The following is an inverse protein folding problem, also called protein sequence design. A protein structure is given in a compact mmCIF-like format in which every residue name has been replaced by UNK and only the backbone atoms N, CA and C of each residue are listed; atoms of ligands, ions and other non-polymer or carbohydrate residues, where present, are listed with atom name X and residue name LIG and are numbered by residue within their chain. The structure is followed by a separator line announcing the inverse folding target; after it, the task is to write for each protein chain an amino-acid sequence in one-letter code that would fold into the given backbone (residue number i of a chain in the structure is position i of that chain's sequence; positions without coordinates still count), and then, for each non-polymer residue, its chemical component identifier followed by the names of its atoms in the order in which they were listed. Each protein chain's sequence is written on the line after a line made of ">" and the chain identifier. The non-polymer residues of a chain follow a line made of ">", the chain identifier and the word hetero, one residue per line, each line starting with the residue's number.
data_IF_363789881015
#
_entry.id   IF_363789881015
#
_cell.length_a   1.000
_cell.length_b   1.000
_cell.length_c   1.000
_cell.angle_alpha   90.00
_cell.angle_beta   90.00
_cell.angle_gamma   90.00
#
_symmetry.space_group_name_H-M   'P 1'
#
loop_
_entity.id
_entity.type
_entity.pdbx_description
1 polymer ?
#
# COMPACT_ATOMS: atom_id res chain seq x y z
N UNK A 1 15.14 14.28 -1.63
CA UNK A 1 15.47 14.93 -0.29
C UNK A 1 16.40 14.45 0.42
N UNK A 2 17.48 13.32 0.38
CA UNK A 2 18.98 13.29 0.62
C UNK A 2 19.46 14.74 0.83
N UNK A 3 19.85 14.82 -0.44
CA UNK A 3 20.34 16.07 -0.93
C UNK A 3 20.07 17.48 -0.39
N UNK A 4 18.97 17.21 0.03
CA UNK A 4 17.81 19.03 -0.44
C UNK A 4 17.02 19.33 0.61
N UNK A 5 16.80 18.53 1.81
CA UNK A 5 15.78 18.32 2.42
C UNK A 5 16.26 18.43 4.01
N UNK A 6 17.87 18.56 4.13
CA UNK A 6 17.84 18.45 5.56
C UNK A 6 17.52 17.97 6.49
N UNK A 7 17.50 16.57 6.84
CA UNK A 7 16.60 15.54 7.43
C UNK A 7 17.81 15.17 8.80
N UNK A 8 16.63 14.94 9.68
CA UNK A 8 17.08 14.01 10.95
C UNK A 8 16.88 12.85 10.58
N UNK A 9 15.79 12.59 10.04
CA UNK A 9 14.90 10.93 9.57
C UNK A 9 14.70 11.15 8.54
N UNK A 10 14.78 9.76 7.74
CA UNK A 10 14.67 9.38 6.38
C UNK A 10 13.61 8.40 6.52
N UNK A 11 12.11 8.12 6.09
CA UNK A 11 10.80 7.13 6.92
C UNK A 11 10.62 6.34 5.35
N UNK A 12 10.49 5.15 5.47
CA UNK A 12 10.43 4.58 4.10
C UNK A 12 9.26 3.09 4.56
N UNK A 13 7.85 3.59 4.73
CA UNK A 13 6.51 3.21 3.99
C UNK A 13 6.52 2.18 3.16
N UNK A 14 6.64 0.46 3.21
CA UNK A 14 6.57 -0.36 2.41
C UNK A 14 5.79 -1.14 2.29
N UNK A 15 4.66 -1.59 3.47
CA UNK A 15 4.15 -2.34 4.24
C UNK A 15 2.38 -1.82 3.74
N UNK A 16 1.60 -1.94 2.93
CA UNK A 16 0.10 -2.27 2.42
C UNK A 16 -0.44 -3.76 3.45
N UNK A 17 -1.55 -3.92 3.08
CA UNK A 17 -2.55 -5.13 3.59
C UNK A 17 -1.98 -5.85 2.20
N UNK A 18 -1.51 -5.35 0.43
CA UNK A 18 -1.20 -6.13 -0.36
C UNK A 18 0.00 -6.23 -0.47
N UNK A 19 1.21 -5.66 -0.04
CA UNK A 19 2.09 -6.21 0.43
C UNK A 19 2.71 -7.31 1.40
N UNK A 20 1.99 -7.54 2.31
CA UNK A 20 1.92 -9.02 3.25
C UNK A 20 1.70 -9.97 2.45
N UNK A 21 0.68 -9.62 1.67
CA UNK A 21 0.28 -11.05 0.77
C UNK A 21 1.60 -11.54 0.30
N UNK A 22 2.23 -10.86 -1.02
CA UNK A 22 3.44 -11.01 -1.80
C UNK A 22 4.82 -11.32 -0.56
N UNK A 23 4.86 -10.76 0.15
CA UNK A 23 5.39 -11.41 1.24
C UNK A 23 5.84 -12.32 1.53
N UNK A 24 4.56 -12.87 2.18
CA UNK A 24 4.11 -14.35 2.82
C UNK A 24 4.39 -15.27 1.84
N UNK A 25 3.93 -15.17 0.23
CA UNK A 25 4.40 -15.93 -0.63
C UNK A 25 5.54 -16.24 -1.13
N UNK A 26 6.33 -14.87 -0.97
CA UNK A 26 7.96 -15.01 -1.17
C UNK A 26 8.73 -16.10 -0.06
N UNK A 27 8.01 -15.84 1.32
CA UNK A 27 8.38 -16.35 2.38
C UNK A 27 7.96 -17.97 2.11
N UNK A 28 7.22 -18.40 1.56
CA UNK A 28 6.90 -19.36 1.69
C UNK A 28 7.68 -20.63 0.62
N UNK A 29 8.44 -19.55 -0.45
CA UNK A 29 8.91 -19.84 -1.42
C UNK A 29 10.67 -20.40 -0.95
N UNK A 30 11.02 -19.53 0.24
CA UNK A 30 12.57 -19.03 0.91
C UNK A 30 12.35 -19.09 2.14
N UNK A 31 13.22 -19.14 3.36
CA UNK A 31 12.93 -18.86 4.05
C UNK A 31 13.64 -17.45 4.54
N UNK A 32 14.20 -17.14 3.56
CA UNK A 32 15.33 -16.11 3.37
C UNK A 32 14.80 -14.98 3.10
N UNK A 33 13.55 -14.98 2.34
CA UNK A 33 12.82 -14.06 1.84
C UNK A 33 11.70 -13.26 2.64
N UNK A 34 11.02 -12.49 2.44
CA UNK A 34 9.69 -12.26 3.26
C UNK A 34 10.13 -10.75 3.52
N UNK A 35 11.06 -9.88 2.83
CA UNK A 35 11.32 -8.64 2.95
C UNK A 35 11.34 -7.64 1.66
N UNK A 36 11.26 -6.75 1.50
CA UNK A 36 11.35 -5.92 0.71
C UNK A 36 12.67 -6.08 -0.19
N UNK A 37 13.29 -6.33 -1.04
CA UNK A 37 14.65 -6.47 -1.99
C UNK A 37 15.30 -5.23 -2.10
N UNK A 38 14.38 -4.56 -2.69
CA UNK A 38 14.48 -3.20 -3.43
C UNK A 38 14.36 -2.10 -2.12
N UNK A 39 13.71 -2.10 -1.05
CA UNK A 39 14.96 -1.39 -0.04
C UNK A 39 16.57 -1.27 0.57
N UNK A 40 16.23 -2.58 0.49
CA UNK A 40 18.13 -3.09 0.81
C UNK A 40 19.25 -2.54 -0.44
N UNK A 41 18.68 -3.10 -1.73
CA UNK A 41 19.42 -2.75 -2.98
C UNK A 41 19.05 -1.70 -3.86
N UNK A 42 18.07 -0.65 -3.53
CA UNK A 42 17.62 0.33 -3.98
C UNK A 42 18.09 1.74 -3.44
N UNK A 43 17.36 1.52 -2.64
CA UNK A 43 17.15 2.59 -1.58
C UNK A 43 17.98 2.73 -0.57
N UNK A 44 18.52 1.91 0.43
CA UNK A 44 19.47 1.59 0.58
C UNK A 44 21.49 2.09 0.29
N UNK A 45 21.35 0.44 -0.36
CA UNK A 45 22.75 0.64 -1.00
C UNK A 45 23.41 1.66 -2.20
N UNK A 46 23.03 2.24 -2.49
CA UNK A 46 23.69 3.56 -3.63
C UNK A 46 23.55 5.11 -2.48
N UNK A 47 23.11 4.72 -1.69
CA UNK A 47 23.10 6.17 -0.62
C UNK A 47 23.38 5.93 0.55
N UNK A 48 23.82 4.20 1.17
CA UNK A 48 24.53 3.70 2.21
C UNK A 48 25.68 4.76 3.12
N UNK A 49 26.50 5.73 2.41
CA UNK A 49 27.84 6.55 2.91
C UNK A 49 27.29 7.91 2.63
N UNK A 50 26.59 8.11 2.15
CA UNK A 50 25.58 9.70 2.39
C UNK A 50 24.98 9.73 3.41
N UNK A 51 24.23 8.21 3.45
CA UNK A 51 23.24 8.66 4.54
C UNK A 51 24.36 8.92 6.23
N UNK A 52 25.28 7.67 6.02
CA UNK A 52 26.26 7.49 7.14
C UNK A 52 27.14 8.90 7.75
N UNK A 53 27.47 9.46 6.10
CA UNK A 53 28.02 10.84 6.20
C UNK A 53 27.37 12.18 6.90
N UNK A 54 25.62 12.11 6.51
CA UNK A 54 25.02 13.21 6.81
C UNK A 54 24.55 12.89 8.17
N UNK A 55 24.86 11.93 8.94
CA UNK A 55 23.87 11.06 10.07
C UNK A 55 22.20 11.01 9.83
N UNK A 56 21.78 11.14 8.99
CA UNK A 56 20.20 10.80 8.37
C UNK A 56 20.23 9.35 9.27
N UNK A 57 19.52 9.24 9.94
CA UNK A 57 18.98 7.87 10.50
C UNK A 57 17.42 7.51 9.83
N UNK A 58 17.36 6.41 9.28
CA UNK A 58 16.37 5.52 8.57
C UNK A 58 15.20 4.73 9.03
N UNK A 59 14.16 4.79 9.52
CA UNK A 59 12.96 3.99 9.55
C UNK A 59 12.36 3.12 8.51
N UNK A 60 11.99 2.14 8.44
CA UNK A 60 11.37 2.00 7.95
C UNK A 60 10.20 0.28 7.89
N UNK A 61 9.38 0.09 7.90
CA UNK A 61 8.83 -1.07 7.59
C UNK A 61 8.95 -2.18 7.01
N UNK A 62 9.78 -1.97 5.72
CA UNK A 62 10.24 -3.32 4.75
C UNK A 62 10.82 -4.49 4.99
N UNK A 63 11.23 -4.86 6.35
CA UNK A 63 11.56 -6.19 6.84
C UNK A 63 10.30 -7.05 6.99
N UNK A 64 9.22 -6.17 6.78
CA UNK A 64 7.62 -7.39 6.30
C UNK A 64 7.55 -8.77 7.43
N UNK A 65 7.65 -9.43 6.85
CA UNK A 65 7.60 -10.70 7.33
C UNK A 65 8.87 -11.78 7.61
N UNK A 66 9.98 -10.89 7.01
CA UNK A 66 11.44 -11.02 8.00
C UNK A 66 12.50 -10.36 8.05
N UNK A 67 12.10 -9.43 9.14
CA UNK A 67 12.81 -8.02 9.40
C UNK A 67 14.27 -8.39 9.88
N UNK A 68 14.77 -9.59 10.21
CA UNK A 68 15.84 -9.92 10.32
C UNK A 68 16.96 -9.71 9.47
N UNK A 69 15.91 -11.13 8.15
CA UNK A 69 16.28 -10.98 7.22
C UNK A 69 17.14 -10.00 6.61
N UNK A 70 16.25 -8.98 6.77
CA UNK A 70 16.41 -7.96 5.97
C UNK A 70 17.67 -7.07 6.96
N UNK A 71 18.04 -7.06 8.33
CA UNK A 71 18.49 -6.33 8.95
C UNK A 71 20.24 -7.13 8.87
N UNK A 72 19.71 -8.46 8.00
CA UNK A 72 21.25 -9.17 7.92
C UNK A 72 21.57 -8.56 6.09
N UNK A 73 20.54 -8.95 5.43
CA UNK A 73 20.88 -8.05 4.12
C UNK A 73 21.62 -6.64 3.75
N UNK A 74 21.06 -5.80 5.26
CA UNK A 74 21.68 -4.00 5.07
C UNK A 74 22.77 -4.83 5.99
N UNK A 75 22.94 -5.30 6.89
CA UNK A 75 24.70 -5.18 7.29
C UNK A 75 25.97 -5.98 6.28
N UNK A 76 25.56 -6.95 5.32
CA UNK A 76 26.02 -7.49 4.32
C UNK A 76 26.05 -6.52 3.35
N UNK A 77 25.50 -5.28 3.16
CA UNK A 77 25.59 -3.91 2.07
C UNK A 77 26.57 -2.82 2.88
N UNK A 78 26.56 -2.39 4.27
CA UNK A 78 27.09 -1.91 5.04
C UNK A 78 28.35 -2.19 4.95
N UNK A 79 28.78 -3.68 4.72
CA UNK A 79 30.18 -3.93 5.26
C UNK A 79 30.53 -3.67 3.99
N UNK A 80 30.03 -4.40 2.70
CA UNK A 80 30.66 -3.83 0.88
C UNK A 80 30.96 -2.44 0.87
N UNK A 81 30.35 -1.53 1.97
CA UNK A 81 30.64 -0.09 1.90
C UNK A 81 31.72 0.40 2.92
N UNK A 82 32.00 -0.36 3.63
CA UNK A 82 32.84 0.00 4.69
C UNK A 82 32.03 1.01 5.47
N UNK A 83 31.27 0.91 5.72
CA UNK A 83 29.84 1.98 6.75
C UNK A 83 30.08 0.89 7.93
N UNK A 84 30.04 1.73 9.35
CA UNK A 84 29.60 1.64 10.17
C UNK A 84 28.03 1.56 10.51
N UNK A 85 27.62 0.57 10.02
CA UNK A 85 25.77 0.47 10.28
C UNK A 85 25.04 -0.17 11.71
N UNK A 86 24.84 0.37 12.54
CA UNK A 86 23.75 0.33 13.37
C UNK A 86 22.45 -0.14 13.36
N UNK A 87 21.72 -1.42 13.89
CA UNK A 87 20.49 -1.88 13.04
C UNK A 87 19.83 -2.56 14.44
N UNK A 88 18.53 -1.62 14.08
CA UNK A 88 17.33 -2.35 15.81
C UNK A 88 16.75 -2.84 15.02
N UNK A 89 16.11 -4.03 15.33
CA UNK A 89 14.90 -4.82 14.61
C UNK A 89 14.01 -4.93 15.73
N UNK A 90 12.64 -4.86 15.34
CA UNK A 90 11.40 -5.18 16.04
C UNK A 90 10.86 -6.05 15.96
N UNK A 91 10.43 -6.59 16.81
CA UNK A 91 10.19 -8.13 16.76
C UNK A 91 8.72 -8.35 17.40
N UNK A 92 7.93 -9.48 17.41
CA UNK A 92 6.82 -9.67 18.20
C UNK A 92 5.25 -9.39 17.27
N UNK A 93 5.01 -8.89 16.26
CA UNK A 93 3.95 -8.82 15.56
C UNK A 93 3.44 -10.39 15.10
N UNK A 94 4.39 -11.26 14.78
CA UNK A 94 4.24 -12.43 14.67
C UNK A 94 3.44 -13.49 14.98
N UNK A 95 1.56 -13.50 14.63
CA UNK A 95 1.05 -14.58 15.09
C UNK A 95 1.14 -16.08 14.63
N UNK A 96 1.63 -16.16 14.02
CA UNK A 96 1.31 -17.55 13.20
C UNK A 96 2.06 -18.86 14.23
N UNK A 97 2.53 -18.50 15.85
CA UNK A 97 3.04 -19.65 16.06
C UNK A 97 1.62 -19.71 17.16
N UNK A 98 0.49 -18.84 17.40
CA UNK A 98 -0.31 -19.55 18.44
C UNK A 98 -1.72 -18.94 17.09
N UNK A 99 -2.01 -18.81 15.71
CA UNK A 99 -2.83 -18.41 15.07
C UNK A 99 -3.79 -19.67 15.57
N UNK A 100 -3.86 -20.99 15.91
CA UNK A 100 -4.83 -22.14 15.95
C UNK A 100 -5.84 -21.87 17.00
N UNK A 101 -4.78 -21.33 18.38
CA UNK A 101 -5.48 -21.22 19.61
C UNK A 101 -6.41 -19.96 19.61
N UNK A 102 -5.74 -18.27 18.48
CA UNK A 102 -6.61 -17.26 18.29
C UNK A 102 -7.83 -17.90 17.59
N UNK A 103 -7.70 -18.86 16.32
CA UNK A 103 -8.71 -19.46 15.70
C UNK A 103 -9.99 -19.69 16.35
N UNK A 104 -9.60 -21.07 17.36
CA UNK A 104 -10.52 -21.27 18.07
C UNK A 104 -11.23 -20.86 19.19
N UNK A 105 -10.13 -19.71 19.66
CA UNK A 105 -10.60 -18.35 20.48
C UNK A 105 -11.89 -17.71 19.83
N UNK A 106 -11.39 -17.54 18.73
CA UNK A 106 -12.63 -16.42 17.87
C UNK A 106 -14.06 -17.61 17.56
N UNK A 107 -13.73 -18.88 17.20
CA UNK A 107 -14.77 -19.30 16.86
C UNK A 107 -15.87 -19.92 18.06
N UNK A 108 -15.04 -20.03 18.99
CA UNK A 108 -15.66 -20.35 20.82
C UNK A 108 -16.57 -18.97 21.11
N UNK A 109 -16.10 -18.10 21.51
CA UNK A 109 -16.51 -16.63 22.17
C UNK A 109 -17.46 -15.90 20.76
N UNK A 110 -17.83 -17.05 20.01
CA UNK A 110 -18.86 -16.07 19.17
C UNK A 110 -18.67 -13.98 18.91
N UNK A 111 -17.31 -14.09 18.80
CA UNK A 111 -17.14 -12.41 19.10
C UNK A 111 -17.46 -11.82 18.00
N UNK A 112 -18.71 -11.17 18.17
CA UNK A 112 -19.70 -10.18 17.20
C UNK A 112 -18.46 -8.99 17.59
N UNK A 113 -18.06 -8.50 18.24
CA UNK A 113 -17.29 -7.82 18.84
C UNK A 113 -15.90 -7.54 18.14
N UNK A 114 -15.16 -8.63 17.39
CA UNK A 114 -14.43 -8.68 16.41
C UNK A 114 -14.68 -7.83 15.50
N UNK A 115 -14.27 -6.78 15.24
CA UNK A 115 -15.42 -5.38 14.34
C UNK A 115 -14.53 -5.71 13.10
N UNK A 116 -14.79 -7.15 12.03
CA UNK A 116 -14.69 -7.73 11.26
C UNK A 116 -15.55 -6.65 10.47
N UNK A 117 -14.33 -5.58 9.92
CA UNK A 117 -15.13 -4.59 8.75
C UNK A 117 -15.42 -5.51 8.03
N UNK A 118 -16.63 -5.14 7.72
CA UNK A 118 -17.32 -5.63 6.19
C UNK A 118 -16.94 -6.81 6.02
N UNK A 119 -17.23 -8.31 6.20
CA UNK A 119 -17.34 -9.65 5.66
C UNK A 119 -18.46 -10.64 6.25
N UNK A 120 -19.68 -10.31 5.98
CA UNK A 120 -20.84 -11.13 5.95
C UNK A 120 -20.81 -12.25 6.54
N UNK A 121 -20.37 -12.21 8.30
CA UNK A 121 -20.18 -13.18 9.32
C UNK A 121 -19.54 -14.52 8.91
N UNK A 122 -18.58 -13.91 7.81
CA UNK A 122 -17.58 -15.39 7.60
C UNK A 122 -16.84 -15.40 8.55
N UNK A 123 -16.41 -16.92 8.72
CA UNK A 123 -15.48 -17.42 10.24
C UNK A 123 -13.67 -17.14 9.09
N UNK A 124 -13.15 -16.96 9.91
CA UNK A 124 -11.38 -16.78 9.61
C UNK A 124 -10.90 -18.64 8.97
N UNK A 125 -10.72 -18.41 7.82
CA UNK A 125 -10.01 -19.30 6.89
C UNK A 125 -8.67 -20.20 8.08
N UNK A 126 -9.04 -21.61 7.98
CA UNK A 126 -7.92 -22.39 8.13
C UNK A 126 -6.55 -22.40 7.78
N UNK A 127 -6.67 -21.81 6.38
CA UNK A 127 -5.56 -22.28 5.64
C UNK A 127 -4.61 -20.78 5.68
N UNK A 128 -4.19 -20.10 6.79
CA UNK A 128 -3.44 -18.61 7.45
C UNK A 128 -2.39 -19.04 6.55
N UNK A 129 -1.75 -18.00 5.76
CA UNK A 129 -0.36 -17.75 5.27
C UNK A 129 0.57 -16.57 6.73
N UNK A 130 -0.35 -15.87 6.70
CA UNK A 130 0.48 -14.80 7.91
C UNK A 130 -0.70 -14.57 8.73
N UNK A 131 -0.06 -13.82 9.72
CA UNK A 131 -0.92 -13.45 10.78
C UNK A 131 0.06 -12.39 11.60
N UNK A 132 0.06 -10.94 11.47
CA UNK A 132 0.91 -9.91 12.33
C UNK A 132 -0.40 -8.72 12.68
N UNK A 133 0.40 -8.94 13.97
CA UNK A 133 -0.42 -7.62 14.68
C UNK A 133 0.15 -6.32 14.40
N UNK A 134 -0.64 -4.79 14.16
CA UNK A 134 -0.07 -3.93 14.69
C UNK A 134 0.50 -3.20 15.47
N UNK A 135 1.32 -3.61 16.33
CA UNK A 135 2.22 -2.51 17.08
C UNK A 135 2.53 -1.46 17.51
N UNK A 136 2.19 -0.98 18.90
CA UNK A 136 2.00 0.40 19.32
C UNK A 136 4.02 0.56 19.77
N UNK A 137 4.08 2.24 19.85
CA UNK A 137 5.41 2.59 20.12
C UNK A 137 6.08 1.79 21.43
N UNK A 138 7.28 1.23 21.01
CA UNK A 138 8.06 0.53 21.58
C UNK A 138 9.12 1.72 22.10
N UNK A 139 9.59 1.55 23.58
CA UNK A 139 10.61 2.89 24.30
C UNK A 139 11.43 3.08 23.31
N UNK A 140 12.39 4.42 23.38
CA UNK A 140 13.34 5.24 22.84
C UNK A 140 14.40 4.62 23.08
N UNK A 141 14.45 3.51 24.23
CA UNK A 141 15.74 2.92 24.67
C UNK A 141 16.03 1.36 24.21
N UNK A 142 15.18 1.05 23.67
CA UNK A 142 14.77 0.30 23.06
C UNK A 142 15.35 -0.25 21.30
N UNK A 143 15.62 1.04 20.72
CA UNK A 143 16.00 1.60 19.50
C UNK A 143 17.18 3.07 19.54
N UNK A 144 17.27 3.71 20.19
CA UNK A 144 17.60 4.71 20.19
C UNK A 144 19.53 4.68 20.24
N UNK A 145 19.88 3.54 21.33
CA UNK A 145 21.12 3.76 21.97
C UNK A 145 22.22 3.43 20.86
N UNK A 146 21.83 3.41 19.89
CA UNK A 146 22.62 2.85 18.35
C UNK A 146 22.21 4.35 17.14
N UNK A 147 23.66 5.11 16.87
CA UNK A 147 23.55 6.14 15.96
C UNK A 147 23.34 6.03 14.56
N UNK A 148 22.89 4.97 14.05
CA UNK A 148 22.23 4.24 13.13
C UNK A 148 21.09 3.27 12.96
N UNK A 149 19.73 3.50 13.07
CA UNK A 149 18.98 2.27 13.49
C UNK A 149 17.56 2.15 12.13
N UNK A 150 18.02 0.85 10.99
CA UNK A 150 16.48 0.67 10.60
C UNK A 150 15.74 0.17 11.26
N UNK A 151 14.66 0.87 11.60
CA UNK A 151 13.91 0.83 12.90
C UNK A 151 12.51 0.00 12.14
N UNK A 152 11.85 -1.14 12.35
CA UNK A 152 10.60 -1.47 11.44
C UNK A 152 9.60 -1.23 12.97
N UNK A 153 9.28 0.20 12.60
CA UNK A 153 7.89 0.25 13.23
C UNK A 153 6.69 1.06 12.18
N UNK A 154 5.84 1.05 12.29
CA UNK A 154 4.76 2.13 11.43
C UNK A 154 5.30 3.93 12.01
N UNK A 155 5.54 4.53 10.97
CA UNK A 155 6.18 5.49 11.04
C UNK A 155 5.58 6.81 12.35
N UNK A 156 3.98 6.12 12.70
CA UNK A 156 3.13 6.98 12.93
C UNK A 156 3.64 7.33 15.04
N UNK A 157 4.86 6.09 14.89
CA UNK A 157 4.99 5.98 16.49
C UNK A 157 6.20 6.94 16.99
N UNK A 158 7.05 7.13 16.02
CA UNK A 158 8.41 7.31 16.00
C UNK A 158 8.89 8.58 17.29
N UNK A 159 7.56 9.81 16.94
CA UNK A 159 7.62 11.01 17.14
C UNK A 159 7.75 10.81 19.15
N UNK A 160 6.65 10.43 19.88
CA UNK A 160 6.53 10.20 21.52
C UNK A 160 8.08 9.90 21.95
N UNK A 161 8.73 9.15 21.74
CA UNK A 161 9.99 8.05 21.91
C UNK A 161 10.72 9.53 21.82
N UNK A 162 11.11 10.71 20.31
CA UNK A 162 12.03 11.73 20.10
C UNK A 162 11.63 12.71 21.15
N UNK A 163 10.61 12.99 21.27
CA UNK A 163 10.49 14.28 22.36
C UNK A 163 9.79 13.81 23.55
N UNK A 164 9.66 12.63 24.41
CA UNK A 164 10.09 12.35 25.41
C UNK A 164 8.46 12.41 25.84
N UNK A 165 7.68 11.95 24.72
CA UNK A 165 6.30 11.93 25.14
C UNK A 165 5.92 10.20 26.36
N UNK A 166 5.32 10.57 27.13
CA UNK A 166 4.56 9.60 28.12
C UNK A 166 3.22 8.99 27.07
N UNK A 167 2.58 7.70 27.35
CA UNK A 167 1.83 6.48 27.08
C UNK A 167 0.23 7.54 26.73
N UNK A 168 0.25 8.39 28.16
CA UNK A 168 -0.80 8.94 28.29
C UNK A 168 -1.12 10.45 28.10
N UNK A 169 -0.21 11.04 27.09
CA UNK A 169 -0.10 12.31 26.60
C UNK A 169 -0.79 12.13 25.03
N UNK A 170 -2.07 11.57 25.28
CA UNK A 170 -2.77 11.07 23.69
C UNK A 170 -3.07 12.19 23.12
N UNK A 171 -3.35 13.68 22.92
CA UNK A 171 -3.01 14.88 21.87
C UNK A 171 -2.03 14.38 21.35
N UNK A 172 -0.83 14.06 21.81
CA UNK A 172 0.51 14.63 21.03
C UNK A 172 0.91 13.12 20.92
N UNK A 173 0.77 11.98 20.87
CA UNK A 173 0.35 10.71 20.24
C UNK A 173 0.07 10.82 18.99
N UNK A 174 -1.70 11.40 19.52
CA UNK A 174 -2.31 12.38 17.99
C UNK A 174 -1.78 12.74 16.89
N UNK A 175 -1.18 14.07 17.37
CA UNK A 175 -0.68 14.75 16.31
C UNK A 175 1.06 13.97 15.45
N UNK A 176 1.46 13.02 16.93
CA UNK A 176 2.67 12.15 16.12
C UNK A 176 2.18 11.52 14.87
N UNK A 177 1.25 10.56 14.93
CA UNK A 177 0.24 9.97 14.52
C UNK A 177 -0.42 10.81 13.20
N UNK A 178 -0.97 12.00 13.30
CA UNK A 178 -1.19 12.92 11.62
C UNK A 178 0.16 12.94 11.02
N UNK A 179 1.02 13.55 11.78
CA UNK A 179 2.30 13.94 10.98
C UNK A 179 2.83 12.80 9.84
N UNK A 180 2.79 11.17 11.07
CA UNK A 180 3.21 9.93 10.05
C UNK A 180 2.49 10.08 9.02
N UNK A 181 1.06 9.87 8.96
CA UNK A 181 -0.28 9.43 8.22
C UNK A 181 -0.32 10.67 6.68
N UNK A 182 0.66 12.45 7.22
CA UNK A 182 1.00 12.92 6.06
C UNK A 182 2.16 12.66 5.26
N UNK A 183 2.85 11.58 6.01
CA UNK A 183 4.31 12.10 4.95
C UNK A 183 4.62 10.02 4.51
N UNK A 184 3.61 9.33 4.74
CA UNK A 184 3.58 7.78 4.29
C UNK A 184 2.30 7.87 2.67
N UNK A 185 2.81 6.53 2.21
CA UNK A 185 1.89 6.30 0.91
C UNK A 185 2.59 7.04 -0.18
N UNK A 186 3.48 7.64 -0.37
CA UNK A 186 3.80 8.66 -1.70
C UNK A 186 4.33 10.14 -1.39
N UNK A 187 3.59 10.92 -2.74
CA UNK A 187 3.98 12.50 -2.86
C UNK A 187 2.99 13.33 -3.00
N UNK A 188 1.80 13.00 -2.19
CA UNK A 188 0.12 13.30 -2.18
C UNK A 188 0.34 14.57 -1.58
N UNK A 189 0.66 14.83 -0.40
CA UNK A 189 0.99 16.19 0.67
C UNK A 189 1.61 16.88 -0.22
N UNK A 190 2.32 16.69 -1.69
CA UNK A 190 3.11 17.27 -2.20
C UNK A 190 2.73 17.81 -4.03
N UNK A 191 1.45 16.98 -4.45
CA UNK A 191 0.50 16.79 -5.12
C UNK A 191 1.00 15.97 -5.71
N UNK A 192 1.12 14.41 -5.52
CA UNK A 192 1.08 13.55 -6.23
C UNK A 192 -0.84 13.30 -6.25
N UNK A 193 -1.32 12.35 -6.98
CA UNK A 193 -2.89 11.99 -6.92
C UNK A 193 -3.33 13.42 -6.79
N UNK A 194 -3.06 14.36 -6.74
CA UNK A 194 -4.13 15.37 -6.14
C UNK A 194 -4.85 15.27 -7.14
N UNK A 195 -6.32 16.21 -6.77
CA UNK A 195 -7.38 16.45 -7.84
C UNK A 195 -7.56 17.26 -8.44
N UNK A 196 -6.60 18.61 -8.50
CA UNK A 196 -6.22 19.33 -9.15
C UNK A 196 -4.74 19.16 -9.88
N UNK A 197 -4.80 18.11 -9.89
CA UNK A 197 -3.39 17.81 -11.07
C UNK A 197 -2.75 18.36 -11.56
N UNK A 198 -3.68 19.11 -12.03
CA UNK A 198 -3.34 20.08 -14.17
C UNK A 198 -2.50 21.02 -13.33
N UNK A 199 -2.19 22.05 -11.80
CA UNK A 199 -1.96 22.98 -11.39
C UNK A 199 -0.70 22.43 -10.99
N UNK A 200 -0.19 21.20 -11.11
CA UNK A 200 0.97 20.44 -10.29
C UNK A 200 2.59 20.52 -11.24
N UNK A 201 3.24 21.63 -10.83
CA UNK A 201 4.73 21.38 -11.53
C UNK A 201 5.24 20.71 -11.98
N UNK A 202 5.84 20.53 -12.97
CA UNK A 202 7.35 19.75 -13.21
C UNK A 202 7.09 17.90 -12.36
N UNK A 203 6.52 17.22 -12.94
CA UNK A 203 5.57 15.85 -12.11
C UNK A 203 6.98 14.72 -12.07
N UNK A 204 7.78 14.73 -12.69
CA UNK A 204 9.27 13.98 -13.45
C UNK A 204 9.62 13.82 -11.82
N UNK A 205 10.03 14.89 -10.97
CA UNK A 205 10.88 15.37 -9.86
C UNK A 205 10.45 15.71 -8.84
N UNK A 206 8.65 15.27 -8.69
CA UNK A 206 8.21 15.99 -7.32
C UNK A 206 9.11 15.23 -6.07
N UNK A 207 9.00 16.33 -5.53
CA UNK A 207 9.93 15.85 -3.85
C UNK A 207 9.05 15.49 -2.89
N UNK A 208 8.65 14.09 -2.54
CA UNK A 208 8.47 13.47 -1.26
C UNK A 208 8.20 14.98 -0.10
N UNK A 209 7.20 14.72 0.66
CA UNK A 209 6.64 15.23 2.09
C UNK A 209 8.11 15.37 3.08
N UNK A 210 7.69 16.77 3.28
CA UNK A 210 9.07 16.64 4.69
C UNK A 210 8.26 17.10 5.82
N UNK A 211 8.01 16.71 7.11
CA UNK A 211 6.96 17.37 8.20
C UNK A 211 8.65 18.02 9.47
N UNK A 212 8.44 19.19 9.61
CA UNK A 212 9.16 19.39 10.47
C UNK A 212 7.53 19.77 11.95
N UNK A 213 8.39 18.86 12.87
CA UNK A 213 7.56 18.71 14.34
C UNK A 213 8.08 19.77 15.19
N UNK A 214 7.12 19.88 16.51
CA UNK A 214 7.94 20.63 17.62
C UNK A 214 7.16 19.77 18.66
N UNK A 215 7.79 19.91 20.27
CA UNK A 215 7.68 19.08 20.86
C UNK A 215 6.38 19.35 21.88
N UNK A 216 5.66 20.51 20.99
CA UNK A 216 4.52 20.86 21.66
C UNK A 216 3.44 19.80 20.50
N UNK A 217 3.33 18.79 19.56
CA UNK A 217 2.84 18.46 18.89
C UNK A 217 2.31 19.41 17.68
N UNK A 218 2.58 20.76 17.27
CA UNK A 218 2.52 21.03 16.19
C UNK A 218 3.41 20.71 15.16
N UNK A 219 3.40 20.99 13.94
CA UNK A 219 4.19 20.92 13.18
C UNK A 219 3.42 21.59 11.67
N UNK A 220 4.95 21.47 10.49
CA UNK A 220 4.92 22.08 9.56
C UNK A 220 5.23 20.57 8.43
N UNK A 221 4.06 20.94 6.86
CA UNK A 221 4.40 20.11 5.70
C UNK A 221 4.99 20.61 5.07
N UNK A 222 5.92 20.26 4.45
CA UNK A 222 6.69 20.93 3.59
C UNK A 222 7.52 20.13 2.17
N UNK A 223 8.37 20.65 1.28
CA UNK A 223 8.82 19.59 0.47
C UNK A 223 10.48 19.96 0.28
N UNK A 224 11.29 19.03 -0.43
CA UNK A 224 12.81 19.55 -0.80
C UNK A 224 12.46 20.79 -1.71
N UNK A 225 14.05 21.52 -1.51
CA UNK A 225 13.92 22.90 -2.78
C UNK A 225 14.54 22.08 -3.62
N UNK A 226 13.48 23.01 -4.77
CA UNK A 226 14.43 22.54 -6.58
C UNK A 226 13.62 21.34 -6.69
N UNK A 227 12.74 20.85 -6.18
CA UNK A 227 11.43 19.71 -6.97
C UNK A 227 10.51 19.87 -7.26
N UNK A 228 10.04 19.51 -8.03
CA UNK A 228 8.47 19.56 -8.47
C UNK A 228 7.62 19.10 -7.32
N UNK A 229 6.27 19.19 -7.55
CA UNK A 229 4.94 19.82 -6.71
C UNK A 229 5.01 21.04 -6.10
N UNK A 230 3.96 20.96 -5.47
CA UNK A 230 3.70 21.83 -4.67
C UNK A 230 2.74 21.62 -3.07
N UNK A 231 3.37 22.37 -2.61
CA UNK A 231 2.09 22.04 -1.39
C UNK A 231 0.96 23.67 -0.29
N UNK A 232 0.00 22.54 -0.79
CA UNK A 232 -1.36 23.63 -0.27
C UNK A 232 -2.31 23.07 0.64
N UNK A 233 -3.01 23.58 1.05
CA UNK A 233 -4.64 23.28 1.97
C UNK A 233 -4.75 22.06 0.78
N UNK A 234 -4.99 21.93 -0.78
CA UNK A 234 -5.67 20.44 -1.16
C UNK A 234 -4.97 19.32 -0.60
N UNK A 235 -3.82 19.96 -1.06
CA UNK A 235 -2.87 18.37 -1.48
C UNK A 235 -2.21 17.93 0.23
N UNK A 236 -2.41 18.54 1.60
CA UNK A 236 -2.31 17.54 2.58
C UNK A 236 -3.92 17.69 3.06
N UNK A 237 -4.75 18.44 2.84
CA UNK A 237 -6.22 18.36 3.22
C UNK A 237 -6.80 16.29 2.45
N UNK A 238 -6.04 15.91 1.35
CA UNK A 238 -6.55 15.06 0.92
C UNK A 238 -6.13 14.52 1.35
N UNK A 239 -4.99 14.23 1.43
CA UNK A 239 -3.50 12.97 2.00
C UNK A 239 -4.21 13.00 3.58
N UNK A 240 -4.96 14.01 4.19
CA UNK A 240 -5.30 14.00 5.47
C UNK A 240 -6.42 13.18 5.54
N UNK A 241 -7.83 13.08 4.48
CA UNK A 241 -8.61 12.29 4.40
C UNK A 241 -8.40 10.96 3.85
N UNK A 242 -7.13 10.47 3.33
CA UNK A 242 -6.86 9.23 2.70
C UNK A 242 -6.49 7.99 3.21
N UNK A 243 -7.65 7.25 3.24
CA UNK A 243 -7.42 5.86 4.06
C UNK A 243 -8.53 5.99 5.28
N UNK A 244 -9.02 7.46 5.40
CA UNK A 244 -9.71 7.58 6.96
C UNK A 244 -11.11 6.90 6.66
N UNK A 245 -11.26 5.70 7.40
CA UNK A 245 -12.86 5.75 7.36
C UNK A 245 -13.63 6.47 8.16
N UNK A 246 -13.54 6.77 9.77
CA UNK A 246 -13.94 7.54 10.99
C UNK A 246 -13.15 8.54 10.95
N UNK A 247 -12.83 10.03 10.80
CA UNK A 247 -12.04 10.73 11.52
C UNK A 247 -11.73 11.25 12.59
N UNK A 248 -13.20 10.81 13.45
CA UNK A 248 -13.31 11.00 14.46
C UNK A 248 -12.89 9.82 15.89
N UNK A 249 -12.53 8.97 14.97
CA UNK A 249 -12.13 7.66 15.82
C UNK A 249 -11.34 6.74 14.75
N UNK A 250 -10.14 7.44 14.86
CA UNK A 250 -9.21 6.33 14.05
C UNK A 250 -7.76 5.82 15.16
N UNK A 251 -8.01 4.48 14.91
CA UNK A 251 -7.78 3.30 15.85
C UNK A 251 -6.27 3.16 15.46
N UNK A 252 -5.39 3.84 16.56
CA UNK A 252 -4.10 3.33 16.17
C UNK A 252 -3.59 2.27 17.31
N UNK A 253 -2.60 1.56 17.80
CA UNK A 253 -2.23 0.66 18.80
C UNK A 253 -1.97 1.37 20.59
N UNK A 254 -2.01 3.07 19.97
CA UNK A 254 -1.51 3.46 21.50
C UNK A 254 -2.14 4.68 21.43
N UNK A 255 -3.08 5.46 20.57
CA UNK A 255 -3.82 5.95 20.90
C UNK A 255 -5.19 6.11 19.77
N UNK A 256 -6.76 6.83 20.10
CA UNK A 256 -7.37 6.45 19.60
C UNK A 256 -7.80 8.16 18.93
N UNK A 257 -7.92 8.35 16.98
CA UNK A 257 -7.26 9.86 16.74
C UNK A 257 -8.72 10.54 16.95
N UNK A 258 -8.58 11.69 16.83
CA UNK A 258 -9.91 12.60 16.59
C UNK A 258 -9.36 13.60 15.77
N UNK A 259 -9.34 13.76 14.46
CA UNK A 259 -8.91 14.18 13.65
C UNK A 259 -9.84 15.70 12.86
N UNK A 260 -11.16 15.51 13.40
CA UNK A 260 -12.31 16.14 12.57
C UNK A 260 -12.20 17.77 13.07
N UNK A 261 -11.44 18.49 13.87
CA UNK A 261 -10.98 19.47 14.64
C UNK A 261 -9.74 20.13 13.97
N UNK A 262 -8.96 19.20 13.47
CA UNK A 262 -7.69 19.38 12.98
C UNK A 262 -7.66 21.19 11.80
N UNK A 263 -7.05 21.39 12.28
CA UNK A 263 -6.81 23.58 11.29
C UNK A 263 -5.39 22.87 10.48
N UNK A 264 -6.16 23.42 8.84
CA UNK A 264 -4.54 23.39 8.21
C UNK A 264 -4.40 25.18 7.85
N UNK A 265 -2.90 25.51 7.47
CA UNK A 265 -2.79 27.03 7.53
C UNK A 265 -1.57 26.84 6.22
N UNK A 266 -1.83 27.43 5.25
CA UNK A 266 -0.52 27.59 4.41
C UNK A 266 0.43 28.93 4.85
N UNK A 267 1.42 28.73 5.11
CA UNK A 267 2.33 29.75 5.53
C UNK A 267 2.48 30.72 3.97
N UNK A 268 2.31 32.15 4.02
CA UNK A 268 2.30 33.31 2.72
C UNK A 268 4.44 33.37 2.52
N UNK A 269 4.31 33.41 1.73
CA UNK A 269 5.48 33.92 0.76
C UNK A 269 6.70 33.13 1.13
N UNK A 270 6.13 31.60 1.08
CA UNK A 270 6.92 30.99 0.79
C UNK A 270 7.16 29.50 -0.64
N UNK A 271 8.14 29.89 -1.64
CA UNK A 271 7.91 28.97 -3.00
C UNK A 271 7.72 27.67 -2.61
N UNK A 272 6.83 26.92 -3.41
CA UNK A 272 6.28 25.77 -3.46
C UNK A 272 5.61 25.90 -2.57
N UNK A 273 5.03 26.47 -1.54
CA UNK A 273 4.40 26.11 -0.25
C UNK A 273 4.65 25.68 0.97
N UNK A 274 4.34 25.90 2.28
CA UNK A 274 4.55 25.27 3.11
C UNK A 274 2.92 25.44 4.02
N UNK A 275 2.29 24.02 4.79
CA UNK A 275 1.09 23.99 5.28
C UNK A 275 1.65 23.69 6.90
N UNK A 276 1.43 24.48 7.59
CA UNK A 276 1.05 24.35 9.21
C UNK A 276 0.12 23.69 9.74
N UNK A 277 -0.18 22.75 10.47
CA UNK A 277 -0.87 21.55 10.85
C UNK A 277 -1.13 21.21 12.61
N UNK A 278 -2.36 21.37 12.89
CA UNK A 278 -2.38 21.62 14.15
C UNK A 278 -3.89 21.19 14.55
N UNK A 279 -4.42 21.46 16.25
CA UNK A 279 -5.57 20.43 16.40
C UNK A 279 -5.80 19.42 16.41
N UNK A 280 -5.13 17.95 16.61
CA UNK A 280 -5.52 16.78 16.47
C UNK A 280 -5.37 16.45 17.62
N UNK A 281 -6.40 15.52 18.16
CA UNK A 281 -6.75 15.04 19.35
C UNK A 281 -6.65 13.51 19.79
N UNK A 282 -6.29 13.18 21.01
CA UNK A 282 -5.94 11.85 21.29
C UNK A 282 -7.13 11.48 22.67
N UNK A 283 -7.80 10.30 22.26
CA UNK A 283 -8.59 9.46 23.40
C UNK A 283 -7.81 8.35 23.57
N UNK A 284 -7.98 7.73 24.83
CA UNK A 284 -7.31 6.61 24.72
C UNK A 284 -7.49 5.50 23.80
N UNK A 285 -6.85 4.67 23.80
CA UNK A 285 -6.13 3.03 23.08
C UNK A 285 -7.63 2.31 23.69
N UNK A 286 -7.87 1.75 21.91
CA UNK A 286 -8.93 0.49 22.68
C UNK A 286 -8.48 -0.54 23.23
N UNK A 287 -8.85 -1.34 23.31
CA UNK A 287 -8.90 -2.91 24.23
C UNK A 287 -8.35 -4.09 23.13
N UNK A 288 -8.40 -3.32 21.97
CA UNK A 288 -7.88 -4.78 20.35
C UNK A 288 -6.64 -4.25 19.79
N UNK A 289 -6.04 -5.18 19.68
CA UNK A 289 -5.33 -4.62 18.36
C UNK A 289 -6.05 -4.69 16.71
N UNK A 290 -5.21 -4.03 16.20
CA UNK A 290 -5.58 -4.24 14.66
C UNK A 290 -4.63 -5.63 14.38
N UNK A 291 -4.99 -6.72 13.35
CA UNK A 291 -4.39 -7.99 13.21
C UNK A 291 -4.76 -8.29 11.70
N UNK A 292 -3.51 -8.06 10.87
CA UNK A 292 -3.60 -8.55 9.23
C UNK A 292 -3.25 -9.86 9.28
N UNK A 293 -4.67 -10.78 8.70
CA UNK A 293 -4.63 -12.15 8.58
C UNK A 293 -4.52 -12.11 6.99
N UNK A 294 -3.66 -13.30 5.98
CA UNK A 294 -3.75 -13.55 4.74
C UNK A 294 -3.81 -15.05 4.77
N UNK A 295 -4.76 -15.55 3.41
CA UNK A 295 -4.93 -16.51 3.25
C UNK A 295 -4.58 -16.50 1.44
N UNK A 296 -4.90 -17.83 1.64
CA UNK A 296 -5.10 -18.53 -0.19
C UNK A 296 -6.53 -18.17 -0.70
N UNK A 297 -6.67 -17.55 -1.75
CA UNK A 297 -8.55 -17.61 -1.95
C UNK A 297 -8.72 -18.03 -3.62
N UNK A 298 -7.79 -18.96 -4.10
CA UNK A 298 -7.85 -19.55 -5.25
C UNK A 298 -6.53 -18.78 -6.25
N UNK A 299 -7.13 -18.49 -7.59
CA UNK A 299 -5.76 -18.16 -8.60
C UNK A 299 -6.97 -17.03 -9.49
N UNK A 300 -5.96 -15.98 -10.04
CA UNK A 300 -7.02 -14.92 -10.71
C UNK A 300 -6.10 -15.08 -12.32
N UNK A 301 -6.43 -14.58 -13.15
CA UNK A 301 -6.08 -14.68 -14.56
C UNK A 301 -6.53 -13.12 -14.94
N UNK A 302 -5.70 -12.62 -15.86
CA UNK A 302 -5.78 -11.06 -16.00
C UNK A 302 -5.33 -11.18 -17.69
N UNK A 303 -6.80 -10.88 -18.93
CA UNK A 303 -6.36 -10.55 -20.24
C UNK A 303 -6.63 -8.88 -20.49
N UNK A 304 -5.35 -8.52 -20.94
CA UNK A 304 -5.58 -7.10 -21.42
C UNK A 304 -5.51 -6.96 -23.26
N UNK A 305 -7.09 -6.87 -23.68
CA UNK A 305 -6.36 -7.05 -25.35
C UNK A 305 -7.12 -5.60 -25.95
N UNK A 306 -5.92 -4.39 -26.34
CA UNK A 306 -6.74 -3.43 -27.09
C UNK A 306 -7.08 -3.30 -28.41
N UNK A 307 -8.21 -2.99 -28.71
CA UNK A 307 -9.08 -3.64 -29.78
C UNK A 307 -9.52 -2.18 -30.61
N UNK A 308 -8.97 -1.88 -31.83
CA UNK A 308 -9.17 -0.92 -32.59
C UNK A 308 -10.52 -1.15 -33.97
N UNK A 309 -10.85 0.04 -34.38
CA UNK A 309 -11.72 0.13 -35.59
C UNK A 309 -13.31 0.26 -35.16
N UNK A 310 -13.97 0.49 -35.95
CA UNK A 310 -15.60 0.61 -35.61
C UNK A 310 -16.05 -0.55 -35.44
N UNK A 311 -17.07 0.15 -34.32
CA UNK A 311 -17.86 -1.25 -32.76
C UNK A 311 -16.61 -1.89 -32.24
N UNK A 312 -15.63 -0.88 -31.74
CA UNK A 312 -15.16 -1.55 -30.78
C UNK A 312 -15.67 -2.12 -29.52
N UNK A 313 -16.21 -1.54 -28.72
CA UNK A 313 -17.07 -1.71 -27.49
C UNK A 313 -17.84 -3.21 -28.22
N UNK A 314 -18.63 -3.27 -28.77
CA UNK A 314 -19.33 -4.36 -29.02
C UNK A 314 -18.53 -5.31 -29.57
N UNK A 315 -17.19 -5.44 -30.34
CA UNK A 315 -16.46 -6.60 -30.59
C UNK A 315 -15.74 -7.05 -29.53
N UNK A 316 -15.49 -6.21 -28.42
CA UNK A 316 -14.48 -6.42 -27.39
C UNK A 316 -15.12 -7.30 -26.58
N UNK A 317 -16.37 -6.83 -26.45
CA UNK A 317 -17.27 -7.51 -25.66
C UNK A 317 -17.90 -9.33 -25.96
N UNK A 318 -18.13 -8.87 -27.24
CA UNK A 318 -18.70 -10.33 -28.19
C UNK A 318 -16.85 -11.46 -27.77
N UNK A 319 -15.90 -10.75 -27.74
CA UNK A 319 -14.60 -11.42 -27.82
C UNK A 319 -14.37 -12.45 -26.48
N UNK A 320 -14.68 -11.44 -25.58
CA UNK A 320 -14.50 -11.93 -24.20
C UNK A 320 -15.97 -12.49 -23.66
N UNK A 321 -16.94 -12.70 -24.27
CA UNK A 321 -17.66 -13.54 -24.11
C UNK A 321 -17.84 -14.39 -24.44
N UNK A 322 -17.18 -14.43 -25.79
CA UNK A 322 -16.94 -15.97 -26.29
C UNK A 322 -15.55 -17.22 -25.79
N UNK A 323 -14.42 -16.46 -25.28
CA UNK A 323 -13.49 -16.63 -24.86
C UNK A 323 -13.96 -17.21 -23.56
N UNK A 324 -14.93 -16.58 -22.60
CA UNK A 324 -15.22 -17.19 -21.24
C UNK A 324 -16.45 -18.39 -21.89
N UNK A 325 -17.31 -18.38 -22.95
CA UNK A 325 -18.26 -19.75 -22.89
C UNK A 325 -17.16 -20.78 -23.81
N UNK A 326 -16.44 -20.84 -24.48
CA UNK A 326 -15.54 -21.50 -25.01
C UNK A 326 -14.41 -22.16 -23.97
N UNK A 327 -14.16 -21.63 -23.04
CA UNK A 327 -13.42 -21.59 -21.53
C UNK A 327 -14.08 -22.82 -21.07
N UNK A 328 -15.87 -22.62 -20.44
CA UNK A 328 -16.44 -23.17 -19.87
C UNK A 328 -16.81 -24.52 -20.28
N UNK A 329 -17.12 -24.78 -21.67
CA UNK A 329 -16.83 -25.90 -22.71
C UNK A 329 -15.95 -26.46 -22.14
N UNK A 330 -14.48 -26.10 -22.17
CA UNK A 330 -13.41 -26.89 -22.05
C UNK A 330 -13.44 -27.12 -20.77
N UNK A 331 -14.08 -26.36 -19.55
CA UNK A 331 -14.30 -26.35 -18.16
C UNK A 331 -14.98 -27.86 -17.80
N UNK A 332 -16.11 -28.25 -18.70
CA UNK A 332 -17.28 -29.27 -18.59
C UNK A 332 -16.67 -30.37 -19.01
N UNK A 333 -15.70 -30.27 -20.25
CA UNK A 333 -15.09 -31.75 -20.93
C UNK A 333 -14.08 -32.53 -19.57
N UNK A 334 -13.20 -31.34 -18.88
CA UNK A 334 -12.29 -31.86 -18.19
C UNK A 334 -12.78 -32.22 -16.79
N UNK A 335 -13.74 -31.84 -16.35
CA UNK A 335 -14.37 -31.87 -14.92
C UNK A 335 -14.32 -30.83 -14.24
N UNK A 336 -13.62 -29.59 -14.46
CA UNK A 336 -13.35 -28.41 -13.98
C UNK A 336 -14.55 -27.73 -13.50
N UNK A 337 -14.81 -26.73 -12.56
CA UNK A 337 -15.71 -26.24 -11.89
C UNK A 337 -15.79 -25.14 -12.56
N UNK A 338 -17.42 -24.08 -12.99
CA UNK A 338 -16.91 -22.69 -13.61
C UNK A 338 -16.22 -21.64 -12.44
N UNK A 339 -16.13 -20.48 -13.29
CA UNK A 339 -15.11 -19.76 -12.87
C UNK A 339 -16.03 -19.23 -11.53
N UNK A 340 -14.94 -18.99 -9.79
CA UNK A 340 -15.71 -18.80 -9.15
C UNK A 340 -15.86 -16.90 -8.89
N UNK A 341 -15.55 -15.87 -9.87
CA UNK A 341 -15.73 -14.83 -10.31
C UNK A 341 -15.53 -14.48 -11.71
N UNK A 342 -15.74 -13.97 -12.54
CA UNK A 342 -15.37 -13.05 -13.34
C UNK A 342 -15.46 -11.69 -13.77
N UNK A 343 -14.66 -10.46 -13.86
CA UNK A 343 -14.53 -9.43 -14.41
C UNK A 343 -14.39 -9.02 -15.69
N UNK A 344 -15.39 -8.55 -16.43
CA UNK A 344 -15.35 -8.24 -17.88
C UNK A 344 -15.46 -6.56 -17.70
N UNK A 345 -14.35 -6.06 -18.47
CA UNK A 345 -15.04 -4.81 -18.81
C UNK A 345 -13.80 -4.26 -19.88
N UNK A 346 -14.85 -3.19 -20.86
CA UNK A 346 -14.14 -2.99 -22.00
C UNK A 346 -13.64 -0.80 -21.64
N UNK A 347 -12.60 -0.88 -21.28
CA UNK A 347 -11.87 0.08 -21.07
C UNK A 347 -12.15 1.53 -22.43
N UNK A 348 -12.29 2.46 -22.09
CA UNK A 348 -13.05 3.37 -23.29
C UNK A 348 -14.16 3.74 -23.74
N UNK A 349 -15.10 2.56 -23.14
CA UNK A 349 -16.44 2.79 -23.49
C UNK A 349 -17.28 3.54 -22.35
N UNK A 350 -16.69 4.18 -21.32
CA UNK A 350 -17.65 4.89 -20.69
C UNK A 350 -18.08 3.92 -19.20
N UNK A 351 -17.58 2.30 -19.29
CA UNK A 351 -18.50 1.51 -18.78
C UNK A 351 -18.21 1.70 -17.29
N UNK A 352 -17.03 2.37 -16.94
CA UNK A 352 -16.51 2.77 -15.54
C UNK A 352 -17.24 3.41 -14.67
N UNK A 353 -18.07 4.46 -15.42
CA UNK A 353 -18.92 5.48 -15.33
C UNK A 353 -20.57 5.32 -14.76
N UNK A 354 -21.02 3.89 -15.58
CA UNK A 354 -21.80 3.48 -15.21
C UNK A 354 -23.43 4.06 -15.13
N UNK A 355 -24.49 4.79 -14.84
CA UNK A 355 -25.15 5.49 -15.18
C UNK A 355 -24.79 6.69 -15.31
N UNK A 356 -23.94 7.65 -15.16
CA UNK A 356 -23.17 8.55 -15.53
C UNK A 356 -22.29 8.55 -16.97
N UNK A 357 -22.12 7.83 -17.42
CA UNK A 357 -21.69 7.12 -19.04
C UNK A 357 -22.11 8.37 -19.84
N UNK A 358 -21.52 8.86 -20.52
CA UNK A 358 -22.01 9.88 -21.28
C UNK A 358 -22.64 9.19 -22.64
N UNK A 359 -23.22 9.53 -23.42
CA UNK A 359 -23.75 8.94 -24.81
C UNK A 359 -22.90 9.11 -25.90
N UNK A 360 -22.50 8.05 -26.64
CA UNK A 360 -21.58 8.02 -28.08
C UNK A 360 -22.38 8.67 -28.76
N UNK A 361 -21.95 9.94 -29.80
CA UNK A 361 -22.58 10.65 -30.65
C UNK A 361 -22.11 9.86 -31.64
N UNK A 362 -21.34 8.68 -31.92
CA UNK A 362 -20.96 8.46 -33.10
C UNK A 362 -20.82 7.22 -33.11
N UNK A 363 -21.72 6.18 -32.47
CA UNK A 363 -21.66 4.43 -32.27
C UNK A 363 -20.05 3.93 -31.53
N UNK A 364 -19.82 4.72 -30.59
CA UNK A 364 -18.61 4.50 -29.60
C UNK A 364 -17.40 4.57 -29.99
N UNK A 365 -16.75 4.60 -29.22
CA UNK A 365 -15.12 4.71 -29.17
C UNK A 365 -14.59 3.96 -30.37
N UNK A 366 -13.61 4.31 -30.95
CA UNK A 366 -12.78 3.28 -32.06
C UNK A 366 -11.65 2.40 -31.74
N UNK A 367 -11.43 2.64 -29.77
CA UNK A 367 -10.13 2.27 -29.57
C UNK A 367 -10.74 1.82 -28.04
N UNK A 368 -10.35 0.60 -27.75
CA UNK A 368 -11.05 0.23 -26.43
C UNK A 368 -9.92 -0.52 -26.13
N UNK A 369 -9.96 -1.03 -24.50
CA UNK A 369 -9.13 -2.26 -23.99
C UNK A 369 -10.11 -2.96 -23.29
N UNK A 370 -10.30 -4.62 -23.86
CA UNK A 370 -10.96 -5.61 -22.90
C UNK A 370 -10.00 -5.89 -21.81
N UNK A 371 -10.65 -5.52 -20.94
CA UNK A 371 -10.17 -6.05 -19.59
C UNK A 371 -10.99 -6.95 -19.20
N UNK A 372 -10.34 -8.16 -18.67
CA UNK A 372 -10.82 -9.70 -18.37
C UNK A 372 -10.08 -10.21 -17.43
N UNK A 373 -10.88 -10.30 -16.72
CA UNK A 373 -9.97 -10.88 -14.94
C UNK A 373 -11.05 -12.16 -14.50
N UNK A 374 -10.53 -13.27 -14.56
CA UNK A 374 -11.35 -14.52 -14.13
C UNK A 374 -10.75 -14.96 -13.08
N UNK A 375 -11.26 -15.73 -11.71
CA UNK A 375 -11.24 -16.21 -10.79
C UNK A 375 -11.54 -17.72 -10.99
N UNK A 376 -10.62 -18.86 -10.20
CA UNK A 376 -10.99 -20.11 -10.29
C UNK A 376 -10.56 -20.82 -9.02
N UNK A 377 -10.89 -21.74 -8.17
CA UNK A 377 -9.91 -22.11 -6.93
C UNK A 377 -8.68 -23.19 -7.59
N UNK A 378 -8.86 -24.09 -8.51
CA UNK A 378 -8.12 -24.62 -9.23
C UNK A 378 -7.05 -23.81 -10.45
N UNK A 379 -5.98 -23.96 -10.48
CA UNK A 379 -4.88 -23.00 -11.30
C UNK A 379 -4.73 -23.98 -12.91
N UNK A 380 -4.95 -25.03 -12.39
CA UNK A 380 -4.96 -25.41 -13.85
C UNK A 380 -6.41 -25.33 -14.94
N UNK A 381 -7.47 -25.03 -14.34
CA UNK A 381 -8.33 -24.55 -15.47
C UNK A 381 -8.33 -23.08 -15.98
N UNK A 382 -7.44 -22.00 -15.13
CA UNK A 382 -6.99 -20.57 -15.52
C UNK A 382 -5.72 -20.58 -16.42
N UNK A 383 -5.30 -22.01 -16.66
CA UNK A 383 -4.38 -22.40 -17.84
C UNK A 383 -5.17 -22.34 -19.05
N UNK A 384 -6.13 -23.24 -19.17
CA UNK A 384 -6.96 -23.61 -19.88
C UNK A 384 -7.62 -21.97 -20.42
N UNK A 385 -7.77 -21.30 -19.80
CA UNK A 385 -8.56 -19.47 -20.15
C UNK A 385 -7.22 -18.94 -20.34
N UNK A 386 -5.91 -19.46 -19.83
CA UNK A 386 -4.95 -18.50 -20.37
C UNK A 386 -4.35 -18.55 -21.86
N UNK A 387 -4.39 -20.14 -22.53
CA UNK A 387 -4.32 -20.78 -23.33
C UNK A 387 -5.18 -20.32 -24.77
N UNK A 388 -6.36 -19.95 -24.39
CA UNK A 388 -7.82 -19.30 -25.46
C UNK A 388 -7.02 -18.13 -25.73
N UNK A 389 -6.61 -17.02 -24.99
CA UNK A 389 -6.31 -15.62 -25.10
C UNK A 389 -6.05 -15.59 -27.00
N UNK A 390 -4.74 -16.04 -27.12
CA UNK A 390 -3.83 -16.09 -28.35
C UNK A 390 -4.93 -16.33 -29.17
N UNK A 391 -5.46 -17.49 -29.57
CA UNK A 391 -6.20 -17.80 -30.58
C UNK A 391 -7.19 -17.01 -30.92
N UNK A 392 -7.99 -16.65 -29.91
CA UNK A 392 -9.00 -15.18 -29.83
C UNK A 392 -8.52 -14.19 -30.90
N UNK A 393 -7.54 -13.91 -31.17
CA UNK A 393 -6.45 -12.21 -31.63
C UNK A 393 -6.47 -13.07 -33.03
N UNK A 394 -6.64 -14.53 -33.43
CA UNK A 394 -6.51 -14.66 -34.70
C UNK A 394 -7.56 -15.28 -35.13
N UNK A 395 -8.93 -15.63 -34.43
CA UNK A 395 -9.83 -16.40 -34.49
C UNK A 395 -11.22 -15.62 -34.74
N UNK A 396 -11.05 -14.59 -33.91
CA UNK A 396 -12.41 -13.77 -33.22
C UNK A 396 -12.49 -12.75 -34.26
N UNK A 397 -13.36 -11.38 -33.45
CA UNK A 397 -12.75 -9.84 -33.95
C UNK A 397 -11.99 -9.34 -34.49
N UNK A 398 -12.34 -9.12 -36.10
CA UNK A 398 -10.83 -8.12 -36.20
C UNK A 398 -10.39 -6.51 -35.50
N UNK A 399 -9.30 -6.43 -35.90
CA UNK A 399 -8.36 -5.20 -34.58
C UNK A 399 -7.90 -5.41 -33.41
N UNK A 400 -7.98 -6.89 -33.04
CA UNK A 400 -6.75 -6.93 -31.47
C UNK A 400 -5.43 -6.51 -32.56
N UNK A 401 -4.86 -5.32 -31.79
CA UNK A 401 -3.78 -4.70 -31.88
C UNK A 401 -2.53 -5.71 -31.27
N UNK A 402 -2.94 -6.00 -29.78
CA UNK A 402 -1.76 -6.41 -28.90
C UNK A 402 -2.39 -7.63 -28.03
N UNK A 403 -2.18 -8.18 -27.47
CA UNK A 403 -1.81 -8.88 -25.68
C UNK A 403 -1.16 -8.70 -25.11
N UNK A 404 -2.07 -7.55 -24.00
CA UNK A 404 -0.36 -6.68 -22.96
C UNK A 404 -0.17 -7.89 -22.46
N UNK A 405 1.17 -8.19 -22.01
CA UNK A 405 1.56 -8.66 -20.68
C UNK A 405 1.89 -10.28 -21.50
N UNK A 406 1.21 -10.54 -22.57
CA UNK A 406 1.53 -11.87 -23.40
C UNK A 406 0.36 -12.93 -22.88
N UNK A 407 0.70 -14.47 -23.03
CA UNK A 407 -0.48 -14.73 -21.97
C UNK A 407 0.02 -14.98 -20.76
N UNK A 408 -1.13 -14.58 -20.31
CA UNK A 408 -2.02 -14.83 -19.01
C UNK A 408 -1.10 -15.17 -17.71
N UNK A 409 -0.71 -14.45 -16.88
CA UNK A 409 0.08 -15.15 -15.72
C UNK A 409 -0.61 -15.34 -14.75
N UNK A 410 -0.76 -17.00 -14.02
CA UNK A 410 -1.52 -16.90 -12.60
C UNK A 410 -0.78 -16.98 -11.23
#
# INVERSE_FOLDING_TARGET
>A
MLYRGKLDFLVFDYLSEITMSLLARAKAKSPDLGYVPDFVSIAMAPYIEDIRRKGVRVISNAGGMNPLGSAAALHQVARNANVDLKIAVITGDDLMGEHRFFIIILQLNNIRNTIIKEENGKLLPENIQSMNVYLGIRKKEEWEEKPMGVTFIHPWGMWGPLFGWTRDEFSLLAAGSLAGHLIECGAQCTGGIFTDWHTVPNWHNIGFPIVEASCDGSFTVSKAPNTGGLVTFGTVAEQLVYEIGNPKAYLLPDVTCDFSQVSLTEIAGIDDGVVKVQGAKGLPPSQFYKVNATYLDGFRATACCPMGGPRATEKGKRMAESILERTRIMFNQQGYQDYSAVNLQILGSEETYGSHAKQNIDGGPREVVIWLAVFHKQKEALEIFSREIAPAGTGMAPGVTAIIGGRPKM
#
